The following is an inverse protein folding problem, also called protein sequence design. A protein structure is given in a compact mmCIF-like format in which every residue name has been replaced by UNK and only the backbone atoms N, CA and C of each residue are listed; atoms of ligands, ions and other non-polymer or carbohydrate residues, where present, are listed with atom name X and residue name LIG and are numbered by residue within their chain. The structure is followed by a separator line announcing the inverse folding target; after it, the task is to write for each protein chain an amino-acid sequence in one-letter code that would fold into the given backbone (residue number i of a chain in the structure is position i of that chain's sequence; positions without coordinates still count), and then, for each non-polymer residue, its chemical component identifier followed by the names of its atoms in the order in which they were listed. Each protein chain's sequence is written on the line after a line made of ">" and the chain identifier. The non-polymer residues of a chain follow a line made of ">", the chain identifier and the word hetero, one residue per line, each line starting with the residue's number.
data_IF_363363018999
#
_entry.id   IF_363363018999
#
_cell.length_a   1.000
_cell.length_b   1.000
_cell.length_c   1.000
_cell.angle_alpha   90.00
_cell.angle_beta   90.00
_cell.angle_gamma   90.00
#
_symmetry.space_group_name_H-M   'P 1'
#
loop_
_entity.id
_entity.type
_entity.pdbx_description
1 polymer ?
#
# COMPACT_ATOMS: atom_id res chain seq x y z
N UNK A 1 -4.88 1.43 -31.00
CA UNK A 1 -4.51 1.85 -29.43
C UNK A 1 -5.68 2.69 -28.44
N UNK A 2 -6.50 1.98 -28.46
CA UNK A 2 -8.55 2.33 -27.99
C UNK A 2 -8.51 1.07 -26.95
N UNK A 3 -7.85 -0.16 -26.73
CA UNK A 3 -8.24 -1.20 -25.88
C UNK A 3 -7.48 -1.21 -24.59
N UNK A 4 -7.34 -0.08 -23.78
CA UNK A 4 -6.34 0.17 -22.96
C UNK A 4 -7.29 0.95 -21.74
N UNK A 5 -8.87 1.47 -22.26
CA UNK A 5 -9.55 2.19 -21.56
C UNK A 5 -10.84 1.20 -21.02
N UNK A 6 -10.33 -0.03 -20.78
CA UNK A 6 -11.31 -1.08 -19.98
C UNK A 6 -10.51 -1.52 -18.81
N UNK A 7 -9.79 -0.98 -17.85
CA UNK A 7 -9.60 -1.43 -17.10
C UNK A 7 -10.88 -0.82 -15.99
N UNK A 8 -11.59 -2.26 -15.31
CA UNK A 8 -12.63 -1.18 -14.31
C UNK A 8 -12.31 -0.81 -13.02
N UNK A 9 -11.91 0.62 -13.39
CA UNK A 9 -11.38 1.53 -12.16
C UNK A 9 -12.69 1.28 -10.62
N UNK A 10 -12.92 -0.23 -10.20
CA UNK A 10 -14.72 0.27 -9.78
C UNK A 10 -13.71 0.09 -8.17
N UNK A 11 -12.97 1.50 -8.24
CA UNK A 11 -12.65 1.40 -6.77
C UNK A 11 -14.21 1.67 -5.86
N UNK A 12 -14.30 0.14 -5.25
CA UNK A 12 -15.62 0.61 -4.51
C UNK A 12 -14.99 1.13 -3.43
N UNK A 13 -15.46 2.37 -2.86
CA UNK A 13 -15.45 3.05 -1.70
C UNK A 13 -15.90 2.13 -0.61
N UNK A 14 -15.16 1.16 -0.04
CA UNK A 14 -15.61 0.18 1.06
C UNK A 14 -16.43 1.09 1.75
N UNK A 15 -17.55 0.76 2.28
CA UNK A 15 -18.32 1.19 3.22
C UNK A 15 -17.53 1.21 4.37
N UNK A 16 -17.06 2.26 5.06
CA UNK A 16 -16.27 2.36 6.39
C UNK A 16 -17.44 2.10 7.35
N UNK A 17 -17.94 0.98 7.99
CA UNK A 17 -18.70 0.71 8.62
C UNK A 17 -18.19 1.59 9.75
N UNK A 18 -19.19 2.25 10.08
CA UNK A 18 -19.31 2.74 11.45
C UNK A 18 -19.22 2.10 12.96
N UNK A 19 -17.58 1.27 12.98
CA UNK A 19 -17.47 0.35 13.92
C UNK A 19 -16.24 0.41 14.51
N UNK A 20 -15.94 1.76 15.33
CA UNK A 20 -15.41 2.11 16.36
C UNK A 20 -14.98 3.72 16.30
N UNK A 21 -15.45 4.46 17.18
CA UNK A 21 -14.89 5.70 17.17
C UNK A 21 -13.17 5.65 17.92
N UNK A 22 -12.14 5.57 16.75
CA UNK A 22 -10.66 5.67 17.57
C UNK A 22 -10.71 7.33 16.79
N UNK A 23 -9.94 7.80 18.11
CA UNK A 23 -9.59 9.47 17.56
C UNK A 23 -8.44 9.18 16.41
N UNK A 24 -8.56 10.50 15.48
CA UNK A 24 -7.72 10.68 14.26
C UNK A 24 -6.44 10.48 14.93
N UNK A 25 -5.87 11.41 16.01
CA UNK A 25 -4.61 11.12 16.37
C UNK A 25 -4.16 9.56 17.12
N UNK A 26 -5.03 9.25 17.44
CA UNK A 26 -4.97 7.15 17.98
C UNK A 26 -4.73 6.89 16.30
N UNK A 27 -5.52 6.87 15.31
CA UNK A 27 -4.99 5.88 13.90
C UNK A 27 -3.76 6.78 13.64
N UNK A 28 -3.36 8.36 13.51
CA UNK A 28 -2.30 8.28 13.08
C UNK A 28 -0.85 8.08 13.86
N UNK A 29 -0.91 7.89 15.32
CA UNK A 29 0.20 7.10 16.26
C UNK A 29 -0.05 5.57 16.25
N UNK A 30 -0.84 4.65 15.17
CA UNK A 30 -0.40 3.43 14.76
C UNK A 30 0.57 2.91 14.12
N UNK A 31 1.73 2.04 14.85
CA UNK A 31 2.61 2.15 13.87
C UNK A 31 2.56 1.79 11.99
N UNK A 32 1.54 0.95 12.02
CA UNK A 32 1.41 0.59 10.42
C UNK A 32 0.69 1.71 9.63
N UNK A 33 0.15 2.45 10.05
CA UNK A 33 -0.46 3.65 9.62
C UNK A 33 0.50 4.88 9.55
N UNK A 34 1.74 5.21 10.18
CA UNK A 34 2.74 5.66 10.01
C UNK A 34 3.94 5.30 9.07
N UNK A 35 4.22 3.41 9.24
CA UNK A 35 4.90 3.08 7.64
C UNK A 35 4.09 3.34 6.54
N UNK A 36 2.92 3.05 6.37
CA UNK A 36 2.14 3.72 5.16
C UNK A 36 2.73 4.71 4.06
N UNK A 37 2.04 5.97 5.68
CA UNK A 37 2.91 7.28 5.72
C UNK A 37 4.17 7.51 5.03
N UNK A 38 5.67 6.83 5.45
CA UNK A 38 6.21 7.03 4.62
C UNK A 38 6.77 6.39 3.69
N UNK A 39 6.15 5.11 3.56
CA UNK A 39 6.03 4.63 2.33
C UNK A 39 5.45 5.10 1.02
N UNK A 40 4.68 6.21 1.32
CA UNK A 40 3.78 6.50 0.57
C UNK A 40 4.68 8.12 -0.08
N UNK A 41 5.33 8.64 1.12
CA UNK A 41 6.39 9.60 1.18
C UNK A 41 7.38 9.77 0.17
N UNK A 42 8.12 8.35 0.42
CA UNK A 42 9.06 7.76 -0.42
C UNK A 42 8.55 7.56 -2.02
N UNK A 43 7.93 6.84 -1.80
CA UNK A 43 7.37 6.80 -3.36
C UNK A 43 6.91 7.87 -4.28
N UNK A 44 6.53 9.33 -3.33
CA UNK A 44 6.80 10.72 -4.11
C UNK A 44 7.95 11.36 -4.42
N UNK A 45 8.64 10.64 -3.41
CA UNK A 45 10.45 10.96 -3.43
C UNK A 45 11.42 10.75 -4.64
N UNK A 46 10.76 9.61 -4.85
CA UNK A 46 11.44 8.29 -6.12
C UNK A 46 10.77 8.55 -7.24
N UNK A 47 9.44 9.73 -7.03
CA UNK A 47 8.72 9.86 -8.46
C UNK A 47 8.38 8.28 -9.40
N UNK A 48 7.98 7.35 -8.32
CA UNK A 48 7.38 6.73 -8.47
C UNK A 48 5.72 6.42 -8.95
N UNK A 49 4.98 6.14 -10.41
CA UNK A 49 3.61 5.83 -10.30
C UNK A 49 3.13 4.95 -9.63
N UNK A 50 3.53 3.89 -9.82
CA UNK A 50 2.50 2.73 -8.88
C UNK A 50 3.91 2.46 -7.53
N UNK A 51 2.88 1.82 -6.49
CA UNK A 51 3.04 0.80 -5.49
C UNK A 51 2.30 -0.23 -5.69
N UNK A 52 3.06 -1.34 -5.82
CA UNK A 52 2.81 -2.49 -6.06
C UNK A 52 3.28 -3.04 -4.29
N UNK A 53 2.00 -3.83 -3.54
CA UNK A 53 1.83 -4.39 -1.93
C UNK A 53 2.01 -5.89 -2.61
N UNK A 54 2.98 -6.81 -2.63
CA UNK A 54 2.80 -8.21 -3.03
C UNK A 54 2.80 -9.31 -1.97
N UNK A 55 1.80 -9.98 -1.13
CA UNK A 55 1.75 -11.07 -0.30
C UNK A 55 2.65 -12.43 -1.07
N UNK A 56 3.22 -12.55 -0.52
CA UNK A 56 4.41 -14.00 -0.47
C UNK A 56 4.14 -14.96 0.08
N UNK A 57 4.33 -16.28 -0.28
CA UNK A 57 4.38 -17.35 0.61
C UNK A 57 5.14 -17.31 1.93
N UNK A 58 6.06 -16.36 2.09
CA UNK A 58 7.35 -16.24 3.23
C UNK A 58 7.02 -14.98 3.56
N UNK A 59 6.86 -13.69 3.01
CA UNK A 59 6.99 -12.79 2.67
C UNK A 59 6.23 -11.54 2.19
N UNK A 60 5.90 -10.38 2.46
CA UNK A 60 5.45 -9.32 1.87
C UNK A 60 6.40 -8.57 0.96
N UNK A 61 6.46 -8.41 0.09
CA UNK A 61 6.85 -7.76 -0.88
C UNK A 61 6.73 -7.04 -1.17
N UNK A 62 7.44 -4.77 -1.53
CA UNK A 62 6.91 -4.21 -1.81
C UNK A 62 8.06 -3.75 -3.15
N UNK A 63 7.54 -2.96 -4.48
CA UNK A 63 7.81 -2.50 -5.52
C UNK A 63 7.14 -1.15 -5.85
N UNK A 64 8.31 -0.32 -6.66
CA UNK A 64 7.96 0.83 -7.17
C UNK A 64 7.88 0.52 -8.60
N UNK A 65 7.15 0.92 -9.03
CA UNK A 65 7.31 1.06 -10.67
C UNK A 65 7.34 3.13 -10.94
N UNK A 66 9.09 2.56 -11.27
CA UNK A 66 9.76 3.73 -11.32
C UNK A 66 10.04 4.03 -12.89
N UNK A 67 9.60 5.22 -14.13
CA UNK A 67 9.55 5.42 -15.42
C UNK A 67 9.85 3.77 -16.40
N UNK A 68 8.38 2.94 -15.73
CA UNK A 68 7.97 2.30 -16.38
C UNK A 68 8.22 0.54 -15.89
N UNK A 69 9.23 0.65 -15.13
CA UNK A 69 10.26 -0.58 -14.70
C UNK A 69 9.75 -0.93 -12.96
N UNK A 70 9.94 -2.16 -13.04
CA UNK A 70 9.47 -2.02 -10.95
C UNK A 70 11.17 -2.42 -10.66
N UNK A 71 10.87 -1.57 -9.70
CA UNK A 71 12.11 -1.97 -8.76
C UNK A 71 11.21 -2.61 -6.78
N UNK A 72 12.59 -3.75 -7.01
CA UNK A 72 12.23 -3.77 -5.38
C UNK A 72 12.80 -3.13 -4.36
N UNK A 73 11.73 -2.16 -3.38
CA UNK A 73 12.06 -1.40 -2.26
C UNK A 73 12.12 -1.90 -0.94
N UNK A 74 11.58 -2.58 -0.66
CA UNK A 74 11.72 -3.57 0.76
C UNK A 74 10.78 -5.34 0.51
N UNK A 75 11.63 -5.97 1.81
CA UNK A 75 10.43 -7.76 2.00
C UNK A 75 10.21 -7.14 3.26
N UNK A 76 9.48 -7.17 4.05
CA UNK A 76 9.21 -7.97 5.00
C UNK A 76 8.45 -8.88 5.56
N UNK A 77 9.40 -9.65 6.68
CA UNK A 77 9.11 -11.28 6.65
C UNK A 77 7.55 -11.31 7.54
N UNK A 78 6.66 -12.45 6.99
CA UNK A 78 5.52 -12.66 7.45
C UNK A 78 5.73 -12.18 9.29
N UNK A 79 6.20 -12.40 10.08
CA UNK A 79 6.61 -12.24 11.45
C UNK A 79 5.89 -10.54 11.95
N UNK A 80 6.40 -9.49 10.92
CA UNK A 80 5.49 -8.40 11.24
C UNK A 80 4.08 -8.74 11.04
N UNK A 81 3.60 -9.29 10.54
CA UNK A 81 1.96 -9.40 10.91
C UNK A 81 1.91 -10.23 11.63
N UNK A 82 1.49 -10.09 13.02
CA UNK A 82 0.56 -11.20 14.03
C UNK A 82 0.11 -12.17 13.10
N UNK A 83 -0.17 -13.72 13.59
CA UNK A 83 -1.26 -14.16 13.32
C UNK A 83 -2.39 -14.19 13.80
N UNK A 84 -3.73 -13.88 13.35
CA UNK A 84 -4.69 -13.43 13.94
C UNK A 84 -5.05 -13.70 15.39
#
# INVERSE_FOLDING_TARGET
>A
EEQLSQIPTRYQKARVTETARVSAEAIAQAPVVRAIDLLIKQAVRDRASDIHVEPQEDKLRVRYRIDGILHDIMALPLSVHPPF
#
